data_IF_112529471454
#
_entry.id   IF_112529471454
#
_cell.length_a   1.000
_cell.length_b   1.000
_cell.length_c   1.000
_cell.angle_alpha   90.00
_cell.angle_beta   90.00
_cell.angle_gamma   90.00
#
_symmetry.space_group_name_H-M   'P 1'
#
loop_
_entity.id
_entity.type
_entity.pdbx_description
1 polymer ?
#
# COMPACT_ATOMS: atom_id res chain seq x y z
N UNK A 1 -2.46 -11.82 19.41
CA UNK A 1 -1.40 -11.01 18.32
C UNK A 1 -1.57 -10.95 17.18
N UNK A 2 -0.79 -9.62 16.34
CA UNK A 2 -0.69 -9.96 14.58
C UNK A 2 0.11 -9.85 14.29
N UNK A 3 0.65 -10.68 13.15
CA UNK A 3 1.93 -10.82 12.18
C UNK A 3 2.18 -10.31 10.91
N UNK A 4 3.02 -9.62 10.45
CA UNK A 4 2.95 -9.33 8.66
C UNK A 4 3.90 -9.92 7.99
N UNK A 5 3.37 -11.16 7.31
CA UNK A 5 4.75 -11.89 6.32
C UNK A 5 5.47 -11.08 5.24
N UNK A 6 6.82 -11.26 5.90
CA UNK A 6 7.89 -10.70 4.94
C UNK A 6 7.73 -11.14 3.33
N UNK A 7 7.41 -12.58 3.49
CA UNK A 7 7.17 -12.62 1.56
C UNK A 7 6.05 -11.84 1.03
N UNK A 8 4.83 -12.63 1.44
CA UNK A 8 3.15 -11.40 0.44
C UNK A 8 3.01 -10.39 1.33
N UNK A 9 4.15 -10.26 2.63
CA UNK A 9 3.31 -8.62 2.78
C UNK A 9 1.85 -8.59 3.71
N UNK A 10 1.05 -9.75 3.60
CA UNK A 10 -0.33 -10.11 4.02
C UNK A 10 0.24 -10.13 5.94
N UNK A 11 -1.43 -9.73 6.83
CA UNK A 11 -1.19 -9.70 7.98
C UNK A 11 -1.73 -11.02 8.24
N UNK A 12 -1.53 -11.39 9.67
CA UNK A 12 -2.36 -12.82 10.04
C UNK A 12 -1.94 -12.91 11.60
N UNK A 13 -2.87 -13.46 11.79
CA UNK A 13 -2.96 -14.07 13.27
C UNK A 13 -2.12 -15.14 14.20
N UNK A 14 -1.85 -16.30 12.61
CA UNK A 14 -0.76 -17.32 13.19
C UNK A 14 1.16 -17.16 13.02
N UNK A 15 1.51 -18.16 13.78
CA UNK A 15 3.33 -17.54 13.76
C UNK A 15 3.67 -18.06 12.59
N UNK A 16 3.02 -18.69 11.97
CA UNK A 16 3.53 -19.03 10.52
C UNK A 16 2.46 -18.35 9.14
N UNK A 17 3.07 -17.85 8.08
CA UNK A 17 2.20 -17.43 6.81
C UNK A 17 1.17 -18.31 6.52
N UNK A 18 -0.32 -18.76 6.69
CA UNK A 18 -1.25 -19.57 6.01
C UNK A 18 -1.18 -18.99 4.67
N UNK A 19 -0.81 -18.39 3.69
CA UNK A 19 -1.07 -17.69 2.55
C UNK A 19 0.10 -18.50 1.92
N UNK A 20 1.30 -18.40 2.77
CA UNK A 20 2.75 -19.43 1.86
C UNK A 20 2.95 -20.29 1.89
N UNK A 21 2.21 -21.64 2.69
CA UNK A 21 2.29 -22.81 2.85
C UNK A 21 2.11 -23.12 1.40
N UNK A 22 3.15 -23.86 0.66
CA UNK A 22 3.06 -24.38 -0.70
C UNK A 22 4.27 -23.62 -1.44
N UNK A 23 4.06 -22.56 -1.46
CA UNK A 23 5.59 -22.20 -2.03
C UNK A 23 6.62 -22.13 -1.41
N UNK A 24 7.57 -23.30 -1.49
CA UNK A 24 8.70 -23.56 -1.70
C UNK A 24 9.62 -23.47 -2.29
N UNK A 25 10.65 -22.06 -2.37
CA UNK A 25 12.13 -22.00 -3.05
C UNK A 25 12.16 -23.55 -3.10
N UNK A 26 12.53 -24.29 -4.10
CA UNK A 26 13.11 -25.23 -4.63
C UNK A 26 14.36 -24.85 -5.16
N UNK A 27 15.46 -25.11 -3.98
CA UNK A 27 16.84 -25.28 -3.87
C UNK A 27 16.89 -26.61 -3.63
N UNK A 28 16.92 -27.03 -5.21
CA UNK A 28 17.51 -28.32 -5.50
C UNK A 28 18.84 -28.49 -4.38
N UNK A 29 19.84 -29.20 -3.64
CA UNK A 29 20.32 -29.99 -3.27
C UNK A 29 20.27 -31.40 -3.07
N UNK A 30 20.82 -31.97 -4.02
CA UNK A 30 20.94 -33.25 -3.95
C UNK A 30 21.05 -34.28 -2.47
N UNK A 31 20.61 -35.10 -1.96
CA UNK A 31 21.56 -36.12 -0.88
C UNK A 31 20.71 -35.56 0.68
N UNK A 32 20.20 -36.42 1.07
CA UNK A 32 20.59 -36.21 3.14
C UNK A 32 18.78 -35.85 3.40
N UNK A 33 18.17 -36.97 4.27
CA UNK A 33 17.05 -37.47 5.32
C UNK A 33 16.56 -36.16 5.95
N UNK A 34 15.43 -36.53 6.03
CA UNK A 34 14.34 -35.35 6.32
C UNK A 34 14.75 -35.87 7.86
N UNK A 35 14.71 -34.39 8.08
CA UNK A 35 14.96 -34.22 9.45
C UNK A 35 14.23 -32.97 9.91
N UNK A 36 13.88 -32.59 11.43
CA UNK A 36 12.35 -32.37 12.08
C UNK A 36 13.31 -30.56 12.15
N UNK A 37 13.57 -30.21 10.72
CA UNK A 37 14.06 -28.39 10.92
C UNK A 37 13.09 -27.57 10.12
N UNK A 38 12.06 -27.94 9.67
CA UNK A 38 10.91 -27.10 8.93
C UNK A 38 10.33 -26.02 10.13
N UNK A 39 9.73 -26.26 11.38
CA UNK A 39 9.46 -24.90 12.36
C UNK A 39 10.36 -23.96 12.53
N UNK A 40 11.33 -24.47 12.15
CA UNK A 40 12.21 -23.14 12.85
C UNK A 40 12.86 -22.05 11.85
N UNK A 41 12.46 -22.22 10.85
CA UNK A 41 12.88 -21.37 9.39
C UNK A 41 12.29 -20.78 9.32
N UNK A 42 10.70 -20.98 9.31
CA UNK A 42 9.21 -19.99 8.65
C UNK A 42 8.77 -19.08 9.93
N UNK A 43 9.21 -19.07 11.14
CA UNK A 43 8.86 -18.09 12.40
C UNK A 43 10.15 -16.96 11.82
N UNK A 44 11.09 -16.91 11.02
CA UNK A 44 11.94 -16.18 10.88
C UNK A 44 11.55 -15.06 9.57
N UNK A 45 10.64 -15.41 9.40
CA UNK A 45 9.69 -14.54 8.24
C UNK A 45 8.40 -14.13 9.00
N UNK A 46 8.22 -13.75 9.88
CA UNK A 46 7.06 -13.47 10.41
C UNK A 46 7.23 -12.08 11.44
N UNK A 47 6.90 -11.03 10.77
CA UNK A 47 7.46 -9.55 11.90
C UNK A 47 5.97 -9.10 12.60
N UNK A 48 6.40 -9.47 14.13
CA UNK A 48 5.01 -8.54 14.91
C UNK A 48 5.11 -7.33 14.96
N UNK A 49 3.79 -7.05 15.10
CA UNK A 49 3.45 -5.70 15.79
C UNK A 49 3.77 -5.27 16.39
N UNK A 50 3.89 -6.24 18.10
CA UNK A 50 4.28 -5.95 19.14
C UNK A 50 5.93 -6.99 19.40
N UNK A 51 7.06 -6.20 19.51
CA UNK A 51 8.24 -6.63 19.47
C UNK A 51 8.35 -8.41 20.93
N UNK A 52 7.33 -7.97 21.94
CA UNK A 52 7.27 -9.21 22.85
C UNK A 52 6.86 -10.35 22.46
N UNK A 53 6.82 -10.54 20.80
CA UNK A 53 6.58 -11.60 20.44
C UNK A 53 7.50 -12.21 19.39
N UNK A 54 8.68 -11.77 19.56
CA UNK A 54 9.94 -12.00 18.75
C UNK A 54 10.48 -13.57 19.66
N UNK A 55 10.74 -14.27 18.90
CA UNK A 55 11.10 -15.73 19.80
C UNK A 55 12.52 -15.76 20.30
N UNK A 56 12.93 -14.13 20.37
CA UNK A 56 14.91 -14.12 21.10
C UNK A 56 14.07 -13.90 22.28
N UNK A 57 12.90 -13.71 22.69
CA UNK A 57 12.29 -13.21 24.04
C UNK A 57 11.24 -14.50 24.61
N UNK A 58 11.51 -15.67 24.11
CA UNK A 58 10.89 -16.38 24.17
C UNK A 58 11.63 -17.76 25.27
N UNK A 59 11.14 -18.87 25.76
CA UNK A 59 11.15 -19.75 26.52
C UNK A 59 11.59 -21.03 25.53
N UNK A 60 12.31 -21.44 24.97
CA UNK A 60 12.12 -22.57 23.85
C UNK A 60 12.83 -24.27 25.18
N UNK A 61 11.76 -24.99 25.41
CA UNK A 61 12.02 -25.93 25.94
C UNK A 61 13.39 -26.85 25.55
N UNK A 62 14.20 -27.29 26.41
CA UNK A 62 15.26 -28.19 26.35
C UNK A 62 15.57 -29.70 26.38
N UNK A 63 14.20 -30.05 26.94
CA UNK A 63 13.98 -31.26 27.27
C UNK A 63 13.76 -31.18 28.79
N UNK A 64 12.90 -32.11 29.02
CA UNK A 64 12.20 -32.50 30.74
C UNK A 64 13.31 -32.75 31.25
N UNK A 65 14.40 -33.25 31.63
CA UNK A 65 15.43 -32.85 32.24
C UNK A 65 16.41 -31.61 32.75
N UNK A 66 16.34 -31.30 31.36
CA UNK A 66 17.47 -29.53 31.90
C UNK A 66 16.10 -28.44 31.95
N UNK A 67 15.00 -28.88 31.83
CA UNK A 67 13.56 -27.93 32.13
C UNK A 67 13.52 -27.60 33.61
N UNK A 68 13.73 -28.72 34.55
CA UNK A 68 13.75 -28.98 35.75
C UNK A 68 14.27 -28.68 36.73
N UNK A 69 16.07 -28.10 36.13
CA UNK A 69 16.91 -27.84 36.64
C UNK A 69 17.10 -26.04 36.15
N UNK A 70 16.64 -25.71 34.94
CA UNK A 70 17.45 -24.45 34.77
C UNK A 70 15.89 -23.60 34.38
N UNK A 71 15.17 -24.15 34.27
CA UNK A 71 14.16 -23.24 33.56
C UNK A 71 13.25 -21.61 33.96
N UNK A 72 13.31 -21.73 35.30
CA UNK A 72 13.15 -20.72 36.18
C UNK A 72 13.98 -19.74 36.19
N UNK A 73 15.52 -19.82 36.29
CA UNK A 73 16.58 -19.20 35.98
C UNK A 73 16.73 -18.66 34.50
N UNK A 74 16.32 -19.29 33.28
CA UNK A 74 16.65 -18.82 31.92
C UNK A 74 15.50 -18.10 31.54
N UNK A 75 14.26 -17.81 32.32
CA UNK A 75 13.08 -17.43 31.84
C UNK A 75 13.09 -15.86 32.42
N UNK A 76 13.88 -15.71 33.53
CA UNK A 76 14.15 -14.74 34.14
C UNK A 76 15.23 -13.61 33.86
N UNK A 77 16.21 -14.33 32.96
CA UNK A 77 17.11 -13.59 32.63
C UNK A 77 16.62 -12.82 30.61
N UNK A 78 15.34 -13.89 30.37
CA UNK A 78 15.21 -13.55 29.31
C UNK A 78 13.59 -12.21 29.45
N UNK A 79 12.85 -12.41 30.70
CA UNK A 79 12.07 -11.07 30.73
C UNK A 79 13.04 -10.20 31.46
N UNK A 80 13.98 -10.23 32.03
CA UNK A 80 14.80 -9.11 32.04
C UNK A 80 15.07 -8.38 31.20
N UNK A 81 15.62 -9.63 29.82
CA UNK A 81 16.19 -8.95 28.51
C UNK A 81 15.15 -8.10 28.06
N UNK A 82 13.87 -8.96 27.69
CA UNK A 82 12.77 -8.29 27.03
C UNK A 82 12.04 -6.73 27.72
N UNK A 83 12.56 -6.83 29.08
CA UNK A 83 11.90 -5.65 29.64
C UNK A 83 13.16 -4.15 29.20
N UNK A 84 14.16 -4.21 29.36
CA UNK A 84 15.45 -3.56 28.79
C UNK A 84 15.40 -3.40 27.25
N UNK A 85 14.94 -4.43 26.76
CA UNK A 85 14.81 -4.03 25.01
C UNK A 85 13.72 -2.95 24.54
N UNK A 86 12.41 -3.73 25.41
CA UNK A 86 11.28 -2.54 25.07
C UNK A 86 11.30 -1.57 25.98
N UNK A 87 11.63 -1.35 27.46
CA UNK A 87 12.51 0.00 27.63
C UNK A 87 12.99 0.75 26.81
N UNK A 88 14.16 0.59 26.33
CA UNK A 88 14.90 1.12 25.09
C UNK A 88 14.22 1.43 23.84
N UNK A 89 14.15 0.53 23.60
CA UNK A 89 13.02 0.39 22.62
C UNK A 89 11.72 1.65 21.99
N UNK A 90 10.88 1.49 23.13
CA UNK A 90 10.46 2.38 23.29
C UNK A 90 10.54 4.22 23.73
N UNK A 91 11.65 4.22 23.94
CA UNK A 91 12.70 5.71 23.91
C UNK A 91 13.21 6.34 22.92
N UNK A 92 13.24 5.40 21.93
CA UNK A 92 14.52 5.82 21.17
C UNK A 92 13.67 5.49 19.55
N UNK A 93 12.60 5.14 19.69
CA UNK A 93 11.35 4.44 18.55
C UNK A 93 11.13 5.80 17.58
N UNK A 94 10.86 7.04 18.39
CA UNK A 94 10.89 8.01 18.08
C UNK A 94 11.37 9.00 18.62
N UNK A 95 12.19 9.59 18.00
CA UNK A 95 12.79 10.00 16.47
C UNK A 95 13.58 8.89 15.74
N UNK A 96 14.24 7.80 16.57
CA UNK A 96 15.39 7.36 15.91
C UNK A 96 15.01 6.13 15.00
N UNK A 97 13.87 5.52 15.43
CA UNK A 97 14.06 4.59 14.26
C UNK A 97 12.68 4.70 13.07
N UNK A 98 11.88 5.62 13.42
CA UNK A 98 11.26 6.20 12.51
C UNK A 98 11.71 7.28 11.54
N UNK A 99 12.86 7.88 12.17
CA UNK A 99 13.61 8.81 11.20
C UNK A 99 14.22 7.82 10.00
N UNK A 100 15.07 6.98 10.36
CA UNK A 100 15.83 6.11 9.82
C UNK A 100 15.27 5.39 8.56
N UNK A 101 14.26 4.73 9.07
CA UNK A 101 13.27 4.20 7.93
C UNK A 101 12.79 5.22 6.77
N UNK A 102 12.55 6.84 7.40
CA UNK A 102 11.91 7.98 6.30
C UNK A 102 13.54 7.76 5.00
N UNK A 103 14.46 7.92 6.10
CA UNK A 103 15.60 8.59 5.60
C UNK A 103 16.41 7.69 4.00
N UNK A 104 16.48 6.43 5.01
CA UNK A 104 17.68 5.58 4.45
C UNK A 104 16.78 4.82 3.54
N UNK A 105 15.56 5.17 2.86
CA UNK A 105 14.60 4.13 2.35
C UNK A 105 14.34 2.44 2.73
N UNK A 106 14.66 2.17 3.93
CA UNK A 106 14.68 0.89 4.53
C UNK A 106 13.41 0.58 4.29
N UNK A 107 13.58 -0.73 3.29
CA UNK A 107 12.73 -1.61 3.22
C UNK A 107 13.15 -3.76 3.10
N UNK A 108 12.30 -4.38 3.36
CA UNK A 108 12.23 -5.39 3.97
C UNK A 108 13.55 -6.63 2.64
N UNK A 109 13.68 -6.27 1.44
CA UNK A 109 14.49 -6.50 0.72
C UNK A 109 15.81 -6.21 0.56
N UNK A 110 16.24 -5.01 1.64
CA UNK A 110 17.73 -4.65 1.80
C UNK A 110 18.56 -5.62 2.47
N UNK A 111 18.24 -6.65 2.64
CA UNK A 111 19.04 -7.94 3.10
C UNK A 111 19.95 -8.02 2.47
N UNK A 112 20.06 -7.80 1.24
CA UNK A 112 20.89 -8.04 0.21
C UNK A 112 22.07 -7.42 0.17
N UNK A 113 21.99 -6.13 0.33
CA UNK A 113 23.42 -5.31 0.68
C UNK A 113 24.13 -5.18 1.71
N UNK A 114 23.81 -5.80 2.56
CA UNK A 114 24.29 -6.48 4.12
C UNK A 114 25.40 -7.60 3.92
N UNK A 115 25.83 -7.67 2.68
CA UNK A 115 27.21 -8.58 2.27
C UNK A 115 28.62 -7.73 2.74
N UNK A 116 28.95 -8.63 3.79
CA UNK A 116 30.18 -8.24 4.24
C UNK A 116 31.19 -7.63 3.27
N UNK A 117 31.72 -6.07 3.43
CA UNK A 117 32.80 -5.27 2.50
C UNK A 117 33.53 -4.44 3.89
N UNK A 118 34.37 -5.26 5.00
CA UNK A 118 34.88 -4.56 5.91
C UNK A 118 36.37 -4.33 4.69
N UNK A 119 36.08 -3.69 3.24
CA UNK A 119 37.26 -3.55 2.70
C UNK A 119 36.91 -2.52 1.84
N UNK A 120 37.84 -1.32 2.09
CA UNK A 120 37.75 0.02 2.10
C UNK A 120 36.88 1.51 2.48
N UNK A 121 36.82 0.57 3.86
CA UNK A 121 36.37 2.24 4.74
C UNK A 121 35.32 2.86 4.92
N UNK A 122 34.36 2.23 3.54
CA UNK A 122 32.95 2.53 4.01
C UNK A 122 31.94 1.93 4.48
N UNK A 123 31.24 2.63 5.67
CA UNK A 123 30.42 2.39 6.49
C UNK A 123 28.85 2.29 5.85
N UNK A 124 28.06 1.14 6.04
CA UNK A 124 26.54 0.99 5.72
C UNK A 124 25.57 1.98 6.04
N UNK A 125 24.54 2.41 6.15
CA UNK A 125 23.67 3.36 7.00
C UNK A 125 23.34 2.56 8.22
N UNK A 126 22.83 1.57 7.80
CA UNK A 126 22.50 0.22 8.71
C UNK A 126 23.75 -0.29 10.10
N UNK A 127 24.84 -0.32 9.84
CA UNK A 127 26.02 -0.26 10.79
C UNK A 127 26.18 1.22 11.42
N UNK A 128 26.32 2.20 10.56
CA UNK A 128 26.14 3.18 11.53
C UNK A 128 24.93 3.84 12.75
N UNK A 129 23.56 3.83 11.89
CA UNK A 129 22.47 3.33 12.98
C UNK A 129 22.85 2.54 14.04
N UNK A 130 22.93 1.58 14.01
CA UNK A 130 23.21 0.55 15.04
C UNK A 130 24.74 1.10 15.74
N UNK A 131 25.43 1.58 15.35
CA UNK A 131 26.26 2.42 16.37
C UNK A 131 25.71 3.80 17.31
N UNK A 132 25.08 4.39 16.37
CA UNK A 132 24.30 5.23 17.58
C UNK A 132 23.30 4.97 18.29
N UNK A 133 22.77 3.80 17.96
CA UNK A 133 21.80 3.23 19.37
C UNK A 133 23.05 2.55 20.14
N UNK A 134 23.78 1.50 20.11
CA UNK A 134 25.12 1.61 21.13
C UNK A 134 25.26 2.16 21.50
N UNK A 135 25.82 3.91 21.59
CA UNK A 135 26.19 4.69 21.87
C UNK A 135 25.17 5.54 23.07
N UNK A 136 23.99 5.60 22.54
CA UNK A 136 22.88 5.68 23.31
C UNK A 136 21.69 5.00 24.51
N UNK A 137 22.94 3.42 24.42
CA UNK A 137 22.54 2.85 25.72
C UNK A 137 21.76 1.20 25.30
N UNK A 138 21.65 1.29 23.87
CA UNK A 138 21.19 0.16 23.65
C UNK A 138 22.11 -0.93 23.30
N UNK A 139 23.05 -1.40 24.32
CA UNK A 139 23.99 -2.40 24.18
C UNK A 139 23.64 -3.70 23.99
N UNK A 140 22.62 -4.30 24.16
CA UNK A 140 21.74 -5.49 23.82
C UNK A 140 22.47 -5.87 22.20
N UNK A 141 21.99 -4.85 21.21
CA UNK A 141 22.38 -4.88 19.51
C UNK A 141 23.91 -5.34 19.90
N UNK A 142 24.95 -5.69 20.52
CA UNK A 142 26.16 -5.97 20.45
C UNK A 142 25.97 -7.44 20.49
N UNK A 143 24.76 -7.96 21.60
CA UNK A 143 24.92 -9.62 21.39
C UNK A 143 23.70 -10.32 20.92
N UNK A 144 22.65 -9.49 20.21
CA UNK A 144 22.19 -9.66 19.24
C UNK A 144 21.64 -8.96 18.12
N UNK A 145 22.83 -9.47 16.92
CA UNK A 145 22.87 -9.05 15.62
C UNK A 145 21.75 -8.52 15.04
N UNK A 146 20.71 -9.12 15.06
CA UNK A 146 19.37 -9.40 14.01
C UNK A 146 18.34 -8.47 14.54
N UNK A 147 18.08 -8.29 16.10
CA UNK A 147 17.38 -7.85 16.38
C UNK A 147 16.84 -5.84 16.15
N UNK A 148 18.55 -5.28 15.76
CA UNK A 148 18.24 -4.00 15.15
C UNK A 148 17.15 -3.95 14.03
N UNK A 149 17.07 -5.27 12.93
CA UNK A 149 16.47 -5.23 11.46
C UNK A 149 14.66 -5.50 12.24
N UNK A 150 14.71 -6.26 13.10
CA UNK A 150 13.57 -7.00 13.51
C UNK A 150 12.53 -5.42 13.66
N UNK A 151 13.66 -4.67 14.81
CA UNK A 151 12.69 -3.63 15.49
C UNK A 151 12.57 -2.28 14.62
N UNK A 152 13.34 -2.47 13.02
CA UNK A 152 13.10 -1.53 12.28
C UNK A 152 11.72 -2.16 11.63
N UNK A 153 11.96 -3.35 11.31
CA UNK A 153 10.22 -4.15 10.57
C UNK A 153 9.29 -3.80 11.55
N UNK A 154 9.68 -4.06 12.86
CA UNK A 154 8.27 -4.13 13.45
C UNK A 154 7.89 -2.03 13.38
N UNK A 155 8.61 -1.29 13.30
CA UNK A 155 8.71 -0.09 13.63
C UNK A 155 8.04 0.86 11.81
N UNK A 156 8.32 -0.09 11.21
CA UNK A 156 7.52 -0.19 9.66
C UNK A 156 6.19 -0.13 9.81
N UNK A 157 5.86 -2.12 10.19
CA UNK A 157 4.12 -2.06 10.36
C UNK A 157 3.74 -1.86 11.06
N UNK A 158 4.30 -0.78 12.35
CA UNK A 158 3.60 -0.34 13.21
C UNK A 158 2.86 1.36 12.58
N UNK A 159 3.82 1.93 12.03
CA UNK A 159 3.41 2.50 10.88
C UNK A 159 2.34 2.26 9.73
N UNK A 160 2.80 0.84 9.27
CA UNK A 160 1.68 0.56 8.59
C UNK A 160 -0.09 0.66 8.87
N UNK A 161 -0.38 0.11 10.43
CA UNK A 161 -1.03 -0.28 11.03
C UNK A 161 -1.46 0.86 11.29
N UNK A 162 -0.71 2.19 11.67
CA UNK A 162 -1.39 3.11 12.28
C UNK A 162 -2.63 4.02 11.23
N UNK A 163 -1.40 4.42 10.04
CA UNK A 163 -2.07 4.58 8.59
C UNK A 163 -3.63 3.69 8.08
N UNK A 164 -3.70 2.48 8.60
CA UNK A 164 -5.09 1.82 7.95
C UNK A 164 -5.78 1.97 9.04
N UNK A 165 -5.34 2.32 10.76
CA UNK A 165 -6.28 2.30 11.56
C UNK A 165 -7.16 3.90 11.60
N UNK A 166 -6.31 5.21 11.17
CA UNK A 166 -6.72 5.63 10.82
C UNK A 166 -7.82 5.96 10.23
N UNK A 167 -7.73 5.41 8.68
CA UNK A 167 -8.62 5.03 7.85
C UNK A 167 -10.29 4.57 7.97
N UNK A 168 -9.82 3.66 8.76
CA UNK A 168 -11.14 2.36 9.12
C UNK A 168 -11.69 2.89 10.23
N UNK A 169 -11.15 3.61 10.98
CA UNK A 169 -12.16 4.12 12.20
C UNK A 169 -13.48 4.81 11.34
N UNK A 170 -13.46 5.66 10.35
CA UNK A 170 -14.49 6.04 9.79
C UNK A 170 -16.10 5.31 9.21
N UNK A 171 -15.31 3.61 9.06
CA UNK A 171 -16.25 2.80 8.79
C UNK A 171 -16.92 1.85 9.95
N UNK A 172 -16.43 2.06 10.62
CA UNK A 172 -16.91 1.26 12.13
C UNK A 172 -18.57 2.16 12.59
N UNK A 173 -19.20 0.86 12.37
CA UNK A 173 -20.56 1.07 12.23
C UNK A 173 -21.31 0.35 13.26
N UNK A 174 -23.00 0.54 13.48
CA UNK A 174 -23.61 -0.40 14.29
C UNK A 174 -23.55 -1.95 14.70
N UNK A 175 -22.85 -2.26 13.34
CA UNK A 175 -22.79 -4.19 13.25
C UNK A 175 -21.54 -4.25 12.22
N UNK A 176 -21.10 -5.31 12.70
CA UNK A 176 -20.39 -6.26 11.91
C UNK A 176 -20.19 -5.65 10.21
N UNK A 177 -21.27 -6.43 9.94
CA UNK A 177 -21.82 -6.09 8.55
C UNK A 177 -21.89 -5.01 8.07
N UNK A 178 -22.52 -4.11 8.77
CA UNK A 178 -22.02 -2.58 7.76
C UNK A 178 -21.13 -2.07 8.09
N UNK A 179 -20.52 -2.35 8.95
CA UNK A 179 -18.98 -2.00 8.93
C UNK A 179 -18.04 -2.40 8.12
N UNK A 180 -17.99 -3.69 7.89
CA UNK A 180 -17.65 -4.62 6.60
C UNK A 180 -17.90 -3.99 5.21
N UNK A 181 -19.36 -3.86 4.87
CA UNK A 181 -19.71 -2.52 3.81
C UNK A 181 -19.36 -1.34 3.62
N UNK A 182 -19.32 -0.83 4.52
CA UNK A 182 -18.73 0.64 4.74
C UNK A 182 -16.78 0.49 3.89
N UNK A 183 -16.63 -0.52 5.01
CA UNK A 183 -14.83 -0.15 4.36
C UNK A 183 -15.00 -0.82 3.44
N UNK A 184 -15.26 -2.16 2.59
CA UNK A 184 -15.20 -3.00 1.67
C UNK A 184 -15.67 -1.30 0.37
N UNK A 185 -16.73 -1.07 0.32
CA UNK A 185 -17.06 -0.30 -0.58
C UNK A 185 -15.66 0.53 -1.03
N UNK A 186 -14.79 1.53 0.03
CA UNK A 186 -13.71 1.90 -0.15
C UNK A 186 -12.62 1.66 -0.39
N UNK A 187 -11.96 0.15 0.40
CA UNK A 187 -11.32 -0.68 0.00
C UNK A 187 -10.85 -1.25 -0.89
N UNK A 188 -12.30 -1.13 -1.54
CA UNK A 188 -12.59 -2.45 -2.81
C UNK A 188 -11.66 -3.75 -2.90
N UNK A 189 -10.57 -3.58 -3.25
CA UNK A 189 -10.24 -5.72 -3.24
C UNK A 189 -8.57 -5.56 -2.52
N UNK A 190 -8.37 -4.92 -1.59
CA UNK A 190 -7.44 -4.62 -0.87
C UNK A 190 -7.80 -5.39 0.48
N UNK A 191 -8.76 -5.31 1.15
CA UNK A 191 -9.52 -5.88 2.35
C UNK A 191 -9.98 -7.46 2.59
N UNK A 192 -8.98 -7.94 1.33
CA UNK A 192 -8.49 -9.60 1.43
C UNK A 192 -7.65 -9.90 1.93
N UNK A 193 -6.30 -8.59 1.93
CA UNK A 193 -4.92 -8.60 3.00
C UNK A 193 -5.16 -8.00 3.97
N UNK A 194 -5.95 -7.19 3.95
CA UNK A 194 -6.58 -6.02 5.11
C UNK A 194 -7.38 -6.43 6.46
N UNK A 195 -8.29 -7.80 6.40
CA UNK A 195 -8.97 -8.20 7.01
C UNK A 195 -8.45 -8.46 8.47
N UNK A 196 -7.42 -9.59 8.71
CA UNK A 196 -6.80 -9.25 10.02
C UNK A 196 -6.18 -8.17 10.85
N UNK A 197 -6.04 -7.03 9.39
CA UNK A 197 -5.75 -5.70 10.35
C UNK A 197 -7.01 -5.39 10.62
N UNK A 198 -8.44 -4.91 10.21
CA UNK A 198 -9.64 -4.76 10.48
C UNK A 198 -10.21 -5.49 11.78
N UNK A 199 -9.77 -6.67 12.09
CA UNK A 199 -9.64 -7.75 13.07
C UNK A 199 -8.89 -7.26 14.57
N UNK A 200 -7.76 -6.92 14.02
CA UNK A 200 -6.74 -6.55 14.91
C UNK A 200 -7.63 -4.72 15.45
N UNK A 201 -7.90 -4.80 14.58
CA UNK A 201 -8.49 -2.43 14.99
C UNK A 201 -9.72 -2.74 15.91
N UNK A 202 -10.60 -3.90 15.95
CA UNK A 202 -11.98 -3.96 16.40
C UNK A 202 -11.57 -4.31 18.16
N UNK A 203 -10.68 -5.09 18.14
CA UNK A 203 -10.17 -5.86 19.30
C UNK A 203 -9.81 -4.52 19.71
N UNK A 204 -8.31 -4.60 19.10
CA UNK A 204 -7.66 -3.67 19.88
C UNK A 204 -8.43 -2.08 20.47
N UNK A 205 -9.11 -1.61 19.71
CA UNK A 205 -9.48 -0.53 20.39
C UNK A 205 -11.41 -1.24 21.30
N UNK A 206 -11.69 -2.45 21.53
CA UNK A 206 -12.39 -2.81 22.34
C UNK A 206 -13.90 -2.81 21.68
N UNK A 207 -13.88 -2.92 20.34
CA UNK A 207 -15.17 -2.65 19.67
C UNK A 207 -15.79 -4.11 19.55
N UNK A 208 -17.00 -4.54 19.92
CA UNK A 208 -17.73 -5.51 20.53
C UNK A 208 -18.68 -5.75 19.10
N UNK A 209 -18.64 -6.55 18.77
CA UNK A 209 -19.45 -7.51 17.73
C UNK A 209 -20.43 -8.88 17.90
N UNK A 210 -21.26 -8.91 18.07
CA UNK A 210 -22.13 -10.25 18.65
C UNK A 210 -21.50 -11.20 17.95
N UNK A 211 -21.10 -11.18 16.33
CA UNK A 211 -20.54 -12.45 15.61
C UNK A 211 -19.58 -12.36 15.63
N UNK A 212 -18.66 -11.87 16.32
CA UNK A 212 -17.02 -12.07 16.49
C UNK A 212 -16.87 -12.31 18.02
N UNK A 213 -15.62 -13.54 18.04
CA UNK A 213 -15.00 -13.92 18.81
C UNK A 213 -13.44 -13.82 18.65
N UNK A 214 -12.73 -13.14 19.92
CA UNK A 214 -11.31 -13.31 19.93
C UNK A 214 -11.04 -13.92 21.48
N UNK A 215 -10.19 -14.65 21.08
CA UNK A 215 -8.99 -15.37 22.32
C UNK A 215 -8.05 -14.33 22.65
N UNK A 216 -8.60 -13.78 24.20
CA UNK A 216 -7.95 -13.03 24.44
C UNK A 216 -6.74 -13.57 25.56
N UNK A 217 -6.84 -15.17 25.24
CA UNK A 217 -5.55 -15.49 25.56
C UNK A 217 -3.92 -15.21 24.81
N UNK A 218 -4.32 -14.43 23.48
CA UNK A 218 -3.37 -14.35 22.38
C UNK A 218 -2.35 -13.17 22.78
N UNK A 219 -2.71 -11.91 23.83
CA UNK A 219 -2.43 -11.16 24.50
C UNK A 219 -1.42 -11.09 24.96
N UNK A 220 -1.25 -12.41 26.08
CA UNK A 220 -0.22 -12.72 27.09
C UNK A 220 0.39 -14.35 26.49
N UNK A 221 0.28 -14.98 25.27
CA UNK A 221 0.15 -16.32 25.12
C UNK A 221 1.12 -16.56 23.43
N UNK A 222 2.30 -16.25 23.70
CA UNK A 222 2.91 -16.16 22.36
C UNK A 222 2.77 -17.53 21.12
N UNK A 223 2.03 -17.78 19.97
CA UNK A 223 1.72 -18.84 19.31
C UNK A 223 0.22 -18.94 19.81
N UNK A 224 -0.32 -18.51 20.40
CA UNK A 224 -1.76 -18.35 20.11
C UNK A 224 -2.65 -17.26 19.31
N UNK A 225 -3.27 -17.78 18.38
CA UNK A 225 -3.37 -16.58 16.94
C UNK A 225 -4.98 -15.98 18.48
N UNK A 226 -5.10 -14.46 17.92
CA UNK A 226 -6.57 -13.88 18.08
C UNK A 226 -7.13 -14.25 17.51
N UNK A 227 -7.66 -14.67 16.29
CA UNK A 227 -8.85 -15.59 15.60
C UNK A 227 -8.20 -16.15 14.89
N UNK A 228 -8.63 -17.58 14.54
CA UNK A 228 -7.90 -18.61 13.71
C UNK A 228 -8.30 -18.47 12.45
N UNK A 229 -6.91 -19.15 11.81
CA UNK A 229 -7.13 -18.99 10.67
C UNK A 229 -8.18 -19.96 9.74
N UNK A 230 -9.13 -20.70 9.96
CA UNK A 230 -10.32 -21.25 9.71
C UNK A 230 -11.27 -20.10 10.15
N UNK A 231 -11.60 -19.16 11.32
CA UNK A 231 -12.50 -17.96 11.41
C UNK A 231 -12.26 -16.73 10.45
N UNK A 232 -11.12 -16.59 10.10
CA UNK A 232 -10.75 -15.27 8.84
C UNK A 232 -11.21 -15.75 8.10
N UNK A 233 -10.97 -17.16 7.48
CA UNK A 233 -11.90 -17.51 6.13
C UNK A 233 -13.09 -17.34 6.14
N UNK A 234 -13.98 -17.91 7.35
CA UNK A 234 -14.89 -17.69 7.13
C UNK A 234 -15.50 -16.15 7.40
N UNK A 235 -14.70 -15.48 7.93
CA UNK A 235 -15.10 -13.61 7.48
C UNK A 235 -14.58 -13.43 6.28
N UNK A 236 -13.95 -13.60 5.72
CA UNK A 236 -13.69 -13.36 4.48
C UNK A 236 -14.21 -13.68 3.25
N UNK A 237 -15.18 -14.91 3.56
CA UNK A 237 -16.41 -15.36 2.67
C UNK A 237 -17.41 -14.39 3.02
N UNK A 238 -17.73 -13.78 4.27
CA UNK A 238 -18.84 -12.53 4.43
C UNK A 238 -18.31 -11.82 3.47
N UNK A 239 -17.08 -11.01 3.86
CA UNK A 239 -16.43 -9.98 2.68
C UNK A 239 -16.78 -10.24 1.19
N UNK A 240 -16.15 -11.32 0.69
CA UNK A 240 -16.61 -11.84 -0.64
C UNK A 240 -17.99 -11.61 -1.03
N UNK A 241 -18.90 -11.92 -0.07
CA UNK A 241 -20.45 -11.72 -0.47
C UNK A 241 -20.64 -10.50 -0.57
N UNK A 242 -20.27 -9.39 0.59
CA UNK A 242 -20.60 -8.03 0.63
C UNK A 242 -20.15 -7.36 -0.68
N UNK A 243 -18.90 -7.79 -0.71
CA UNK A 243 -18.49 -7.07 -2.26
C UNK A 243 -18.73 -7.49 -3.36
N UNK A 244 -19.13 -8.81 -3.53
CA UNK A 244 -20.14 -9.30 -4.78
C UNK A 244 -21.72 -8.39 -4.57
N UNK A 245 -21.89 -8.13 -3.60
CA UNK A 245 -23.21 -7.63 -3.02
C UNK A 245 -23.28 -6.07 -4.13
N UNK A 246 -22.12 -5.29 -3.45
CA UNK A 246 -21.73 -3.93 -3.72
C UNK A 246 -21.41 -4.08 -6.04
N UNK A 247 -21.07 -4.78 -6.30
CA UNK A 247 -20.30 -4.95 -7.62
C UNK A 247 -22.07 -5.11 -8.42
N UNK A 248 -23.07 -6.20 -7.92
CA UNK A 248 -24.13 -6.48 -8.56
C UNK A 248 -24.53 -5.07 -8.37
N UNK A 249 -24.97 -4.22 -7.35
CA UNK A 249 -25.87 -3.34 -7.10
C UNK A 249 -25.19 -1.64 -7.95
N UNK A 250 -23.95 -1.93 -8.27
CA UNK A 250 -23.02 -1.16 -9.25
C UNK A 250 -23.43 -1.55 -10.37
N UNK A 251 -23.74 -2.54 -11.13
CA UNK A 251 -24.27 -3.09 -12.16
C UNK A 251 -25.40 -2.46 -12.69
N UNK A 252 -26.23 -3.00 -11.42
CA UNK A 252 -27.63 -2.83 -11.47
C UNK A 252 -27.78 -1.48 -11.89
N UNK A 253 -27.52 -0.66 -10.98
CA UNK A 253 -27.21 1.06 -11.45
C UNK A 253 -27.00 1.49 -12.65
N UNK A 254 -25.60 0.96 -13.13
CA UNK A 254 -25.12 1.13 -14.38
C UNK A 254 -26.29 0.64 -15.47
N UNK A 255 -26.98 -0.35 -15.83
CA UNK A 255 -27.98 -0.96 -16.52
C UNK A 255 -29.36 -0.08 -16.54
N UNK A 256 -29.44 0.55 -15.32
CA UNK A 256 -30.51 1.18 -14.75
C UNK A 256 -30.44 2.32 -16.01
N UNK A 257 -29.53 3.57 -15.29
CA UNK A 257 -29.11 4.71 -15.84
C UNK A 257 -27.87 4.82 -16.96
N UNK A 258 -27.99 3.89 -17.93
CA UNK A 258 -27.07 3.67 -18.98
C UNK A 258 -27.80 4.42 -19.85
N UNK A 259 -27.17 5.66 -20.08
CA UNK A 259 -27.76 6.55 -21.41
C UNK A 259 -26.91 6.41 -22.99
N UNK A 260 -27.35 5.53 -23.70
CA UNK A 260 -26.40 5.68 -24.80
C UNK A 260 -26.33 6.95 -25.20
N UNK A 261 -26.31 7.70 -25.47
CA UNK A 261 -26.44 9.06 -25.85
C UNK A 261 -25.34 9.76 -25.11
N UNK A 262 -25.31 9.76 -23.93
CA UNK A 262 -24.22 10.27 -23.16
C UNK A 262 -22.72 9.46 -23.16
N UNK A 263 -22.65 8.28 -23.85
CA UNK A 263 -21.93 7.18 -23.03
C UNK A 263 -21.03 7.74 -24.52
N UNK A 264 -19.59 7.86 -23.96
CA UNK A 264 -18.61 7.95 -25.30
C UNK A 264 -17.65 7.08 -25.38
N UNK A 265 -17.19 6.98 -26.69
CA UNK A 265 -16.19 5.66 -26.75
C UNK A 265 -15.56 6.49 -27.33
N UNK A 266 -14.19 6.18 -27.44
CA UNK A 266 -12.53 6.41 -28.50
C UNK A 266 -12.95 6.08 -29.87
N UNK A 267 -14.21 5.58 -30.56
CA UNK A 267 -14.83 5.64 -31.73
C UNK A 267 -15.37 6.64 -32.34
N UNK A 268 -16.15 7.86 -31.24
CA UNK A 268 -16.98 8.15 -31.10
C UNK A 268 -16.11 10.10 -31.24
N UNK A 269 -14.50 9.71 -30.32
CA UNK A 269 -13.47 10.79 -29.84
C UNK A 269 -12.75 10.72 -31.08
N UNK A 270 -12.73 9.54 -32.11
CA UNK A 270 -11.43 9.76 -33.03
C UNK A 270 -12.54 10.23 -34.50
N UNK A 271 -13.79 10.57 -34.67
CA UNK A 271 -15.20 11.02 -35.35
C UNK A 271 -14.78 12.59 -34.88
N UNK A 272 -14.35 12.89 -33.92
CA UNK A 272 -14.28 15.04 -33.46
C UNK A 272 -13.37 15.22 -33.94
N UNK A 273 -13.42 16.76 -34.83
CA UNK A 273 -12.98 17.48 -35.10
C UNK A 273 -12.01 17.87 -33.92
N UNK A 274 -10.90 18.94 -33.97
CA UNK A 274 -10.07 19.44 -32.88
C UNK A 274 -10.22 20.09 -32.08
N UNK A 275 -11.75 20.85 -32.56
CA UNK A 275 -12.32 21.93 -31.90
C UNK A 275 -13.54 21.38 -30.61
N UNK A 276 -13.85 20.61 -31.79
CA UNK A 276 -14.97 19.29 -30.87
C UNK A 276 -14.27 18.55 -29.72
N UNK A 277 -13.41 17.81 -29.90
CA UNK A 277 -11.98 17.56 -29.23
C UNK A 277 -11.40 18.20 -28.17
N UNK A 278 -11.06 19.31 -28.20
CA UNK A 278 -11.31 20.47 -26.94
C UNK A 278 -12.28 20.70 -26.08
N UNK A 279 -13.27 21.03 -26.87
CA UNK A 279 -14.95 21.35 -26.44
C UNK A 279 -15.22 19.77 -25.42
N UNK A 280 -15.30 18.71 -25.93
CA UNK A 280 -15.34 17.25 -25.11
C UNK A 280 -13.99 17.32 -24.07
N UNK A 281 -12.91 17.58 -23.90
CA UNK A 281 -11.82 17.26 -22.86
C UNK A 281 -12.49 18.56 -21.94
N UNK A 282 -12.83 19.48 -22.03
CA UNK A 282 -13.48 20.29 -21.09
C UNK A 282 -14.80 19.89 -20.23
N UNK A 283 -15.90 19.08 -20.65
CA UNK A 283 -16.35 18.34 -20.13
C UNK A 283 -16.07 16.88 -19.37
N UNK A 284 -14.96 16.46 -20.00
CA UNK A 284 -14.16 15.59 -19.21
C UNK A 284 -13.52 15.68 -17.93
N UNK A 285 -13.08 16.61 -18.32
CA UNK A 285 -12.11 17.69 -17.20
C UNK A 285 -12.76 17.73 -15.74
N UNK A 286 -14.15 18.72 -16.03
CA UNK A 286 -15.27 18.98 -15.23
C UNK A 286 -15.76 17.97 -14.64
N UNK A 287 -16.06 16.86 -15.30
CA UNK A 287 -16.79 16.03 -14.75
C UNK A 287 -15.73 15.28 -13.88
N UNK A 288 -14.46 14.90 -14.33
CA UNK A 288 -13.54 14.67 -12.98
C UNK A 288 -13.18 15.51 -11.94
N UNK A 289 -14.21 16.25 -11.87
CA UNK A 289 -13.72 17.36 -10.57
C UNK A 289 -12.71 18.66 -11.00
N UNK A 290 -12.41 18.96 -11.99
CA UNK A 290 -11.18 20.37 -12.50
C UNK A 290 -11.86 21.14 -12.45
N UNK A 291 -11.65 22.30 -11.59
CA UNK A 291 -12.06 24.11 -12.33
C UNK A 291 -11.28 24.34 -13.65
N UNK A 292 -11.90 24.68 -14.90
CA UNK A 292 -11.45 24.04 -16.26
C UNK A 292 -12.15 25.90 -16.54
N UNK A 293 -11.25 26.51 -16.77
CA UNK A 293 -11.28 27.82 -18.01
C UNK A 293 -11.00 27.86 -19.23
N UNK A 294 -12.10 28.10 -20.88
CA UNK A 294 -11.77 28.08 -21.49
C UNK A 294 -10.74 29.22 -21.91
N UNK A 295 -9.81 28.57 -22.77
CA UNK A 295 -9.05 29.55 -24.06
C UNK A 295 -10.13 30.43 -24.88
N UNK A 296 -9.88 31.80 -25.08
CA UNK A 296 -10.46 32.38 -26.54
C UNK A 296 -9.24 31.64 -27.49
N UNK A 297 -10.60 31.06 -28.42
CA UNK A 297 -9.94 30.67 -29.22
C UNK A 297 -9.02 30.77 -30.60
N UNK A 298 -8.47 31.28 -30.76
CA UNK A 298 -7.71 32.31 -31.42
C UNK A 298 -6.54 33.00 -30.46
N UNK A 299 -5.34 33.07 -31.07
CA UNK A 299 -3.96 33.32 -30.15
C UNK A 299 -3.48 32.32 -29.35
N UNK A 300 -3.70 30.91 -28.46
CA UNK A 300 -3.32 30.92 -27.86
C UNK A 300 -1.84 30.33 -27.28
N UNK A 301 -1.17 30.41 -28.35
CA UNK A 301 0.56 30.10 -28.10
C UNK A 301 0.48 28.56 -27.64
N UNK A 302 -0.65 27.90 -28.09
CA UNK A 302 -0.47 26.31 -27.98
C UNK A 302 -0.87 25.69 -26.49
N UNK A 303 -1.96 26.94 -25.98
CA UNK A 303 -3.08 26.07 -24.75
C UNK A 303 -4.02 26.04 -25.15
N UNK A 304 -4.62 24.65 -24.98
CA UNK A 304 -6.15 24.59 -25.61
C UNK A 304 -7.01 24.70 -24.09
N UNK A 305 -6.43 24.20 -23.44
CA UNK A 305 -7.25 24.49 -22.24
C UNK A 305 -6.25 24.38 -20.67
N UNK A 306 -6.93 25.72 -19.94
CA UNK A 306 -6.19 25.62 -18.85
C UNK A 306 -7.20 24.86 -17.53
N UNK A 307 -6.69 24.13 -16.47
CA UNK A 307 -7.52 23.49 -15.65
C UNK A 307 -6.56 24.00 -14.20
N UNK A 308 -7.69 24.30 -13.20
CA UNK A 308 -7.16 23.95 -11.78
C UNK A 308 -7.69 22.81 -11.05
N UNK A 309 -6.55 21.68 -10.22
CA UNK A 309 -7.28 21.25 -9.05
C UNK A 309 -6.07 21.00 -8.07
N UNK A 310 -6.53 21.43 -6.94
CA UNK A 310 -6.63 21.52 -5.43
C UNK A 310 -5.21 22.33 -5.65
N UNK A 311 -5.47 23.45 -5.86
CA UNK A 311 -4.72 24.68 -6.05
C UNK A 311 -3.40 24.74 -7.44
N UNK A 312 -3.55 23.79 -8.04
CA UNK A 312 -2.14 23.89 -9.06
C UNK A 312 -2.76 24.24 -10.01
N UNK A 313 -2.52 24.86 -11.36
CA UNK A 313 -2.80 25.03 -12.59
C UNK A 313 -1.96 24.50 -13.71
N UNK A 314 -2.83 24.60 -14.40
CA UNK A 314 -1.78 23.17 -15.67
C UNK A 314 -2.73 23.74 -16.67
N UNK A 315 -1.65 23.38 -17.82
CA UNK A 315 -2.00 23.79 -19.34
C UNK A 315 -1.97 22.50 -19.60
N UNK A 316 -3.26 22.29 -20.51
CA UNK A 316 -3.50 21.16 -21.78
C UNK A 316 -3.48 21.73 -23.47
N UNK A 317 -2.64 21.17 -24.18
CA UNK A 317 -3.00 21.01 -25.71
C UNK A 317 -3.45 19.96 -26.01
N UNK A 318 -4.57 19.92 -26.57
CA UNK A 318 -5.64 18.97 -27.70
C UNK A 318 -4.95 18.58 -28.60
N UNK A 319 -4.78 17.50 -29.21
CA UNK A 319 -4.08 16.63 -30.73
C UNK A 319 -5.29 15.85 -30.93
N UNK A 320 -6.40 15.48 -31.69
CA UNK A 320 -7.01 14.74 -32.21
C UNK A 320 -6.85 14.56 -33.56
N UNK A 321 -5.88 13.40 -33.84
CA UNK A 321 -5.27 12.91 -35.08
C UNK A 321 -5.19 11.77 -35.66
N UNK A 322 -5.38 11.62 -36.72
CA UNK A 322 -4.66 9.96 -37.30
C UNK A 322 -3.74 9.75 -37.59
N UNK A 323 -2.61 10.22 -37.11
CA UNK A 323 -1.19 10.05 -36.84
C UNK A 323 -0.52 10.00 -35.82
N UNK A 324 0.90 9.68 -35.59
CA UNK A 324 1.17 9.77 -34.06
C UNK A 324 1.79 11.32 -34.06
N UNK A 325 1.88 11.29 -32.70
CA UNK A 325 2.03 13.10 -32.17
C UNK A 325 3.55 12.81 -32.02
N UNK A 326 4.21 13.96 -32.55
CA UNK A 326 5.45 14.13 -32.15
C UNK A 326 5.67 15.32 -31.26
N UNK A 327 7.07 15.83 -31.45
CA UNK A 327 8.12 16.83 -30.20
C UNK A 327 7.12 18.07 -30.34
N UNK A 328 6.36 18.32 -31.66
CA UNK A 328 5.94 19.91 -31.91
C UNK A 328 4.77 19.83 -30.60
N UNK A 329 4.25 18.73 -30.55
CA UNK A 329 2.62 19.20 -29.24
C UNK A 329 3.43 19.63 -28.17
N UNK A 330 4.70 18.75 -27.82
CA UNK A 330 5.02 18.87 -25.66
C UNK A 330 6.12 20.29 -25.96
N UNK A 331 6.82 20.44 -27.45
CA UNK A 331 7.04 22.07 -27.08
C UNK A 331 5.86 22.98 -27.22
N UNK A 332 5.02 23.17 -27.96
CA UNK A 332 4.17 24.07 -27.83
C UNK A 332 3.40 24.16 -25.97
N UNK A 333 3.02 23.14 -25.79
CA UNK A 333 2.31 23.21 -24.03
C UNK A 333 3.74 23.68 -23.46
N UNK A 334 4.84 23.32 -23.16
CA UNK A 334 6.04 24.27 -22.82
C UNK A 334 6.45 25.66 -22.72
N UNK A 335 5.84 25.99 -23.75
CA UNK A 335 6.11 27.34 -23.97
C UNK A 335 4.59 28.01 -23.50
N UNK A 336 3.97 27.78 -23.47
CA UNK A 336 2.29 27.49 -23.18
C UNK A 336 2.56 27.86 -21.59
N UNK A 337 2.97 26.83 -21.18
CA UNK A 337 3.35 26.27 -19.51
C UNK A 337 4.37 28.06 -18.74
N UNK A 338 5.22 27.99 -19.32
CA UNK A 338 5.62 28.72 -19.52
C UNK A 338 5.70 30.55 -19.76
N UNK A 339 4.80 30.93 -20.38
CA UNK A 339 4.17 32.01 -20.88
C UNK A 339 3.02 31.97 -19.84
N UNK A 340 2.17 31.84 -19.48
CA UNK A 340 1.35 31.86 -19.06
C UNK A 340 1.10 31.02 -16.87
N UNK A 341 2.69 31.12 -16.90
CA UNK A 341 3.15 30.90 -15.49
C UNK A 341 2.45 29.55 -14.42
N UNK A 342 1.95 28.70 -16.07
CA UNK A 342 1.15 27.44 -14.74
C UNK A 342 2.03 26.41 -14.41
N UNK A 343 2.25 25.83 -13.27
CA UNK A 343 2.71 25.03 -12.16
C UNK A 343 2.87 23.53 -13.23
N UNK A 344 1.45 22.88 -14.34
CA UNK A 344 2.13 21.52 -14.92
C UNK A 344 1.81 21.97 -16.41
N UNK A 345 1.77 20.80 -17.21
CA UNK A 345 1.45 21.14 -18.16
C UNK A 345 1.07 19.41 -18.94
N UNK A 346 0.28 19.34 -19.72
CA UNK A 346 -0.33 18.31 -20.24
C UNK A 346 -0.15 18.05 -21.88
N UNK A 347 -0.14 17.02 -22.70
CA UNK A 347 -0.93 16.56 -23.62
C UNK A 347 -1.83 15.55 -23.96
N UNK A 348 -2.75 16.03 -24.41
CA UNK A 348 -3.92 14.91 -24.75
C UNK A 348 -3.99 14.68 -26.42
N UNK A 349 -4.12 13.37 -26.52
CA UNK A 349 -4.23 13.01 -27.89
C UNK A 349 -5.10 11.56 -27.93
N UNK A 350 -6.13 11.00 -28.96
CA UNK A 350 -6.88 10.20 -29.30
C UNK A 350 -5.57 9.47 -30.01
N UNK A 351 -4.70 9.47 -29.87
CA UNK A 351 -3.32 8.61 -30.90
C UNK A 351 -2.54 8.56 -30.01
N UNK A 352 -1.19 8.21 -30.72
CA UNK A 352 0.02 7.74 -29.80
C UNK A 352 1.05 8.69 -29.93
N UNK A 353 1.89 9.02 -28.98
CA UNK A 353 3.43 9.68 -29.16
C UNK A 353 4.29 9.19 -29.84
N UNK A 354 5.26 9.68 -30.74
CA UNK A 354 6.13 9.51 -31.22
C UNK A 354 7.37 9.47 -29.81
N UNK A 355 8.03 8.31 -29.80
CA UNK A 355 8.76 7.71 -29.00
C UNK A 355 9.94 9.55 -28.25
N UNK A 356 10.81 10.30 -29.22
CA UNK A 356 11.17 11.16 -29.57
C UNK A 356 10.46 12.37 -28.41
N UNK A 357 8.84 12.29 -28.49
CA UNK A 357 8.05 13.02 -27.98
C UNK A 357 7.97 12.55 -26.65
N UNK A 358 8.07 11.48 -25.91
CA UNK A 358 7.92 10.93 -24.90
C UNK A 358 9.26 11.20 -24.39
N UNK A 359 10.40 10.53 -25.20
CA UNK A 359 11.64 11.19 -24.63
C UNK A 359 11.41 12.92 -23.97
N UNK A 360 11.37 13.75 -24.88
CA UNK A 360 11.14 15.07 -24.47
C UNK A 360 10.23 15.62 -23.62
N UNK A 361 9.35 14.72 -23.41
CA UNK A 361 8.38 15.42 -22.61
C UNK A 361 8.52 14.92 -20.95
N UNK A 362 8.73 13.83 -20.75
CA UNK A 362 9.74 13.47 -19.52
C UNK A 362 10.68 14.46 -19.12
N UNK A 363 11.82 14.26 -20.13
CA UNK A 363 12.43 15.61 -19.30
C UNK A 363 11.96 17.05 -19.15
N UNK A 364 10.94 17.55 -19.60
CA UNK A 364 10.53 18.63 -19.39
C UNK A 364 9.32 18.57 -18.16
N UNK A 365 8.76 17.40 -17.53
CA UNK A 365 8.29 17.50 -16.97
C UNK A 365 6.73 17.31 -17.40
N UNK A 366 6.48 17.00 -18.52
CA UNK A 366 5.15 17.46 -19.30
C UNK A 366 4.20 15.60 -19.17
N UNK A 367 3.01 15.82 -18.72
CA UNK A 367 2.18 14.77 -18.74
C UNK A 367 1.75 14.45 -20.10
N UNK A 368 1.98 12.99 -20.52
CA UNK A 368 1.58 12.95 -21.95
C UNK A 368 0.30 11.67 -21.60
N UNK A 369 -1.07 11.94 -22.03
CA UNK A 369 -2.32 11.37 -22.53
C UNK A 369 -2.33 10.54 -23.72
N UNK A 370 -1.91 9.67 -23.82
CA UNK A 370 -2.13 8.83 -25.48
C UNK A 370 -3.51 7.83 -25.30
N UNK A 371 -3.86 7.27 -26.46
CA UNK A 371 -5.48 6.59 -26.65
C UNK A 371 -5.42 5.73 -25.75
N UNK A 372 -4.17 5.10 -24.87
CA UNK A 372 -5.15 3.75 -24.05
C UNK A 372 -5.13 4.56 -22.33
N UNK A 373 -4.52 5.68 -22.04
CA UNK A 373 -4.59 6.68 -20.88
C UNK A 373 -5.91 7.29 -20.90
N UNK A 374 -6.15 7.83 -22.18
CA UNK A 374 -7.66 8.47 -22.75
C UNK A 374 -8.36 7.23 -22.57
N UNK A 375 -8.47 6.64 -23.13
CA UNK A 375 -9.40 5.14 -22.70
C UNK A 375 -10.01 5.74 -21.13
N UNK A 376 -9.14 5.24 -20.15
CA UNK A 376 -8.91 5.30 -19.14
C UNK A 376 -9.64 6.21 -18.46
N UNK A 377 -9.57 7.12 -18.76
CA UNK A 377 -10.60 8.70 -18.61
C UNK A 377 -11.63 8.62 -19.09
N UNK A 378 -11.78 8.02 -20.10
CA UNK A 378 -13.52 8.60 -20.90
C UNK A 378 -13.92 7.04 -20.00
N UNK A 379 -13.43 5.85 -19.24
CA UNK A 379 -14.38 4.79 -18.77
C UNK A 379 -14.56 5.43 -17.18
N UNK A 380 -13.76 6.33 -16.17
CA UNK A 380 -14.11 6.72 -15.23
C UNK A 380 -14.81 8.58 -15.63
N UNK A 381 -15.02 8.86 -17.08
CA UNK A 381 -15.97 9.86 -17.16
C UNK A 381 -17.71 9.19 -17.27
N UNK A 382 -17.36 7.67 -18.16
CA UNK A 382 -18.79 7.81 -18.66
C UNK A 382 -19.52 6.90 -17.55
N UNK A 383 -18.20 5.92 -16.26
CA UNK A 383 -18.95 5.84 -14.93
C UNK A 383 -19.68 6.89 -13.82
N UNK A 384 -18.99 8.50 -14.05
CA UNK A 384 -19.53 9.25 -13.17
C UNK A 384 -20.56 9.93 -13.87
N UNK A 385 -21.09 9.66 -15.08
CA UNK A 385 -21.86 10.57 -15.86
C UNK A 385 -23.36 9.40 -15.20
N UNK A 386 -22.98 8.21 -15.44
CA UNK A 386 -24.23 7.27 -14.76
C UNK A 386 -24.43 7.86 -13.59
N UNK A 387 -23.29 8.23 -12.32
CA UNK A 387 -23.63 8.09 -11.40
C UNK A 387 -24.35 9.59 -11.04
N UNK A 388 -23.74 10.35 -11.40
CA UNK A 388 -24.55 11.91 -11.10
C UNK A 388 -26.07 11.64 -11.74
N UNK A 389 -26.55 10.99 -12.84
CA UNK A 389 -27.61 10.73 -13.52
C UNK A 389 -28.66 10.07 -11.98
N UNK A 390 -28.18 9.50 -11.18
CA UNK A 390 -28.55 8.85 -9.86
C UNK A 390 -28.83 9.90 -8.72
N UNK A 391 -27.83 10.79 -9.26
CA UNK A 391 -28.14 12.20 -7.61
C UNK A 391 -28.88 13.26 -8.26
N UNK A 392 -29.42 13.21 -9.83
CA UNK A 392 -30.49 14.29 -9.87
C UNK A 392 -31.52 13.37 -10.29
N UNK A 393 -31.75 12.54 -10.31
CA UNK A 393 -33.00 11.67 -10.59
C UNK A 393 -34.01 11.59 -9.01
#
# INVERSE_FOLDING_TARGET
>A
MIYQCDTCSRTTFEVNCPWCSGVSPVKTSAWGSASSTAQAIDIQRMTPLNPSFYPEFQYRSKGVLKDLFGKKKEQTQLNQLLENVLEKYSSLKDPYFTNFIYTSRFSHNNKSEADYSTDNGTYSELQLFREVLVRKGFNELEQLPELLDKLLLTTSFNALYYGFAKEVKRHIKSTLTKSLKSWIEEAGTTFRADLSLFLFYIWSNKIEFSSVEFNEKAEATPGVPLVSFDEVKKYLAVCEHIYFDILVDRLATRLEHFNPNKFVTMYLVDAMDGFQFEDFLVEVFQTMGYDVKETKRTQDQGADLFVTRFGKDMVIQAKNYSGSVGNSAVQQVISAKTFYGCDEAMVVTNSYFTRSAKELAESALVRLIDRDELQKYLDDYNQKIIEDFQSNS
#
